data_IF_315373577256
#
_entry.id   IF_315373577256
#
_cell.length_a   1.000
_cell.length_b   1.000
_cell.length_c   1.000
_cell.angle_alpha   90.00
_cell.angle_beta   90.00
_cell.angle_gamma   90.00
#
_symmetry.space_group_name_H-M   'P 1'
#
loop_
_entity.id
_entity.type
_entity.pdbx_description
1 polymer ?
#
# COMPACT_ATOMS: atom_id res chain seq x y z
N UNK A 1 -24.02 21.80 13.33
CA UNK A 1 -23.43 21.35 12.70
C UNK A 1 -22.62 20.39 12.05
N UNK A 2 -22.64 18.96 11.93
CA UNK A 2 -22.62 17.84 12.05
C UNK A 2 -21.31 17.06 11.62
N UNK A 3 -20.24 16.81 12.52
CA UNK A 3 -18.45 16.76 11.82
C UNK A 3 -18.67 15.05 11.54
N UNK A 4 -19.84 14.34 10.85
CA UNK A 4 -20.29 12.84 10.68
C UNK A 4 -20.15 12.51 9.15
N UNK A 5 -19.16 13.31 7.76
CA UNK A 5 -18.94 12.95 6.40
C UNK A 5 -17.43 12.56 6.00
N UNK A 6 -16.67 13.08 7.37
CA UNK A 6 -14.90 12.47 7.14
C UNK A 6 -14.49 11.30 6.56
N UNK A 7 -15.04 10.17 7.41
CA UNK A 7 -14.43 8.29 7.62
C UNK A 7 -14.71 8.03 6.30
N UNK A 8 -16.16 7.92 6.05
CA UNK A 8 -16.75 7.39 4.81
C UNK A 8 -15.98 8.58 3.27
N UNK A 9 -15.76 9.05 3.62
CA UNK A 9 -14.68 9.71 2.58
C UNK A 9 -13.59 9.19 1.95
N UNK A 10 -12.42 8.92 3.09
CA UNK A 10 -11.56 8.57 3.20
C UNK A 10 -11.30 6.77 2.52
N UNK A 11 -12.63 6.29 3.08
CA UNK A 11 -12.88 4.80 2.47
C UNK A 11 -13.02 4.23 1.45
N UNK A 12 -14.32 5.33 0.76
CA UNK A 12 -14.18 5.69 -0.19
C UNK A 12 -12.94 5.96 -1.22
N UNK A 13 -11.91 7.14 -0.98
CA UNK A 13 -10.89 7.06 -2.00
C UNK A 13 -10.07 6.10 -1.76
N UNK A 14 -9.67 5.05 -0.98
CA UNK A 14 -8.73 3.95 -0.43
C UNK A 14 -9.50 3.10 -1.61
N UNK A 15 -10.68 3.03 -1.69
CA UNK A 15 -11.02 1.77 -2.40
C UNK A 15 -11.08 1.96 -3.73
N UNK A 16 -11.10 3.34 -4.18
CA UNK A 16 -11.24 3.97 -5.73
C UNK A 16 -9.70 3.79 -5.91
N UNK A 17 -8.74 4.14 -5.49
CA UNK A 17 -7.16 4.09 -5.38
C UNK A 17 -6.67 2.68 -5.82
N UNK A 18 -7.13 1.68 -5.02
CA UNK A 18 -7.19 0.50 -4.98
C UNK A 18 -7.88 0.07 -6.16
N UNK A 19 -8.72 0.50 -6.61
CA UNK A 19 -9.49 -0.35 -7.93
C UNK A 19 -8.65 0.09 -9.41
N UNK A 20 -8.42 1.54 -9.30
CA UNK A 20 -7.89 2.07 -10.28
C UNK A 20 -6.48 1.79 -10.53
N UNK A 21 -6.01 0.98 -9.78
CA UNK A 21 -4.51 0.39 -9.95
C UNK A 21 -4.22 -0.81 -9.41
N UNK A 22 -3.62 -1.28 -10.59
CA UNK A 22 -3.23 -3.02 -10.68
C UNK A 22 -2.44 -3.66 -9.17
N UNK A 23 -1.21 -2.40 -9.17
CA UNK A 23 -0.33 -2.38 -8.17
C UNK A 23 -0.33 -1.25 -7.53
N UNK A 24 -1.04 -1.30 -5.88
CA UNK A 24 -0.52 0.05 -4.99
C UNK A 24 0.03 0.05 -3.65
N UNK A 25 1.13 0.46 -3.54
CA UNK A 25 1.79 0.60 -2.25
C UNK A 25 1.35 1.93 -1.49
N UNK A 26 0.67 1.63 -0.08
CA UNK A 26 0.50 2.57 0.88
C UNK A 26 1.76 2.72 1.65
N UNK A 27 2.49 3.61 1.54
CA UNK A 27 4.03 3.86 1.75
C UNK A 27 4.10 4.72 2.94
N UNK A 28 5.48 5.20 3.86
CA UNK A 28 5.75 6.30 4.40
C UNK A 28 6.85 6.98 3.70
N UNK A 29 7.04 7.97 2.82
CA UNK A 29 7.38 8.86 2.36
C UNK A 29 6.99 8.32 0.55
N UNK A 30 7.48 8.41 -0.29
CA UNK A 30 8.15 8.39 -1.78
C UNK A 30 8.94 6.86 -2.43
N UNK A 31 8.62 6.53 -3.23
CA UNK A 31 9.93 5.68 -3.83
C UNK A 31 11.66 6.26 -3.78
N UNK A 32 11.55 7.29 -4.01
CA UNK A 32 12.55 7.83 -4.59
C UNK A 32 13.08 8.87 -3.02
N UNK A 33 11.95 8.71 -2.43
CA UNK A 33 12.30 9.49 -0.47
C UNK A 33 12.07 8.57 0.36
N UNK A 34 12.17 7.39 0.66
CA UNK A 34 11.38 6.62 1.64
C UNK A 34 11.53 6.81 3.31
N UNK A 35 10.70 7.47 3.81
CA UNK A 35 11.38 8.00 5.14
C UNK A 35 10.55 6.46 6.11
N UNK A 36 10.64 5.52 5.86
CA UNK A 36 10.86 4.30 6.66
C UNK A 36 11.71 2.99 6.45
N UNK A 37 12.60 2.30 6.78
CA UNK A 37 13.08 1.47 6.50
C UNK A 37 12.35 0.07 5.39
N UNK A 38 11.48 -0.29 6.37
CA UNK A 38 10.57 -1.18 5.74
C UNK A 38 9.26 -0.28 4.53
N UNK A 39 9.65 0.36 4.42
CA UNK A 39 8.73 1.88 3.24
C UNK A 39 9.77 1.10 2.24
N UNK A 40 11.12 1.42 2.29
CA UNK A 40 12.33 1.49 1.36
C UNK A 40 12.57 0.12 0.92
N UNK A 41 12.13 -1.44 2.10
CA UNK A 41 12.50 -3.01 1.30
C UNK A 41 11.19 -2.79 0.91
N UNK A 42 10.15 -2.01 0.53
CA UNK A 42 8.90 -2.55 -0.25
C UNK A 42 9.30 -2.27 -1.66
N UNK A 43 9.59 -0.85 -1.63
CA UNK A 43 9.84 -0.06 -3.04
C UNK A 43 11.05 -1.54 -3.67
N UNK A 44 12.26 -1.46 -2.91
CA UNK A 44 13.39 -2.30 -3.37
C UNK A 44 12.87 -3.95 -4.05
N UNK A 45 12.07 -4.21 -3.52
CA UNK A 45 11.14 -5.41 -3.74
C UNK A 45 10.74 -5.32 -4.90
N UNK A 46 9.78 -4.27 -5.25
CA UNK A 46 8.28 -3.99 -6.41
C UNK A 46 9.88 -3.57 -8.05
N UNK A 47 10.90 -2.54 -7.38
CA UNK A 47 12.03 -2.59 -8.41
C UNK A 47 12.35 -3.25 -9.23
N UNK A 48 12.58 -4.61 -8.30
CA UNK A 48 13.43 -6.09 -8.46
C UNK A 48 12.47 -6.99 -9.13
N UNK A 49 11.25 -6.82 -9.13
CA UNK A 49 9.89 -7.57 -9.77
C UNK A 49 10.10 -6.88 -11.24
N UNK A 50 11.13 -5.13 -11.37
CA UNK A 50 10.36 -4.70 -13.04
C UNK A 50 9.20 -4.55 -12.82
N UNK A 51 8.19 -4.15 -12.12
CA UNK A 51 6.69 -4.25 -12.08
C UNK A 51 6.25 -2.78 -12.48
N UNK A 52 5.06 -1.86 -13.00
CA UNK A 52 4.61 -1.02 -12.77
C UNK A 52 3.68 -0.73 -11.60
N UNK A 53 3.51 -0.14 -10.65
CA UNK A 53 3.25 0.16 -9.14
C UNK A 53 2.91 1.57 -9.14
N UNK A 54 1.80 2.19 -8.32
CA UNK A 54 1.34 3.23 -7.97
C UNK A 54 1.82 3.50 -6.33
N UNK A 55 2.30 4.53 -5.78
CA UNK A 55 2.48 4.91 -4.40
C UNK A 55 1.16 6.20 -3.43
N UNK A 56 0.81 5.81 -2.33
CA UNK A 56 0.46 6.82 -1.46
C UNK A 56 1.07 7.04 -0.45
N UNK A 57 1.57 8.27 -0.60
CA UNK A 57 2.43 8.80 1.03
C UNK A 57 1.54 9.05 2.17
N UNK A 58 1.85 7.89 3.00
CA UNK A 58 0.50 8.32 4.30
C UNK A 58 1.36 9.34 5.38
N UNK A 59 2.21 9.57 4.92
CA UNK A 59 2.57 10.90 5.88
C UNK A 59 2.18 12.19 5.66
N UNK A 60 2.00 12.60 4.47
CA UNK A 60 1.31 13.45 3.76
C UNK A 60 -0.09 13.70 4.19
N UNK A 61 -0.89 12.65 4.44
CA UNK A 61 -1.81 12.75 4.74
C UNK A 61 -2.67 11.60 5.84
N UNK A 62 -2.80 12.86 7.22
CA UNK A 62 -3.48 11.91 8.47
C UNK A 62 -4.16 11.41 8.52
N UNK A 63 -5.28 11.35 7.54
CA UNK A 63 -6.52 10.51 7.50
C UNK A 63 -6.44 9.18 6.83
N UNK A 64 -5.33 9.67 5.42
CA UNK A 64 -5.47 8.53 4.61
C UNK A 64 -4.41 7.28 5.66
N UNK A 65 -3.45 7.93 6.14
CA UNK A 65 -2.76 7.32 7.35
C UNK A 65 -3.68 6.10 8.49
N UNK A 66 -4.26 6.71 8.51
CA UNK A 66 -5.22 6.35 9.89
C UNK A 66 -6.57 5.25 9.19
N UNK A 67 -7.20 5.85 8.07
CA UNK A 67 -7.96 5.43 7.28
C UNK A 67 -7.79 4.00 6.11
N UNK A 68 -6.72 3.73 5.77
CA UNK A 68 -5.86 2.37 5.34
C UNK A 68 -5.80 1.65 6.50
N UNK A 69 -5.31 1.76 7.18
CA UNK A 69 -5.22 0.96 9.00
C UNK A 69 -6.40 0.57 9.11
N UNK A 70 -7.89 0.91 8.98
CA UNK A 70 -8.82 0.88 9.09
C UNK A 70 -9.66 0.07 8.29
N UNK A 71 -9.38 0.25 7.03
CA UNK A 71 -9.90 -0.55 5.36
C UNK A 71 -9.23 -1.71 5.70
N UNK A 72 -7.53 -2.32 5.89
CA UNK A 72 -7.20 -3.20 5.65
C UNK A 72 -7.56 -4.63 6.85
N UNK A 73 -8.34 -3.40 8.12
CA UNK A 73 -8.05 -4.13 9.16
C UNK A 73 -6.30 -4.94 9.86
N UNK A 74 -5.29 -3.72 9.34
CA UNK A 74 -3.85 -4.15 8.99
C UNK A 74 -3.30 -2.87 10.07
N UNK A 75 -2.16 -3.20 11.21
CA UNK A 75 -2.59 -1.59 12.19
C UNK A 75 -1.05 -1.34 11.69
N UNK A 76 -0.18 -1.87 10.50
CA UNK A 76 1.30 -1.28 9.76
C UNK A 76 1.18 -0.80 8.84
N UNK A 77 2.11 0.14 8.54
CA UNK A 77 2.64 0.47 7.40
C UNK A 77 4.30 0.40 6.95
N UNK A 78 4.24 -0.37 5.56
CA UNK A 78 3.62 -0.21 4.36
C UNK A 78 2.72 -1.29 4.01
N UNK A 79 2.20 -1.22 3.02
CA UNK A 79 0.73 -1.74 2.68
C UNK A 79 0.61 -2.18 1.24
N UNK A 80 0.55 -3.16 0.66
CA UNK A 80 0.75 -3.54 -0.59
C UNK A 80 -0.83 -3.67 -0.89
N UNK A 81 -1.30 -3.51 -2.03
CA UNK A 81 -2.67 -4.29 -2.73
C UNK A 81 -2.08 -4.47 -4.43
N UNK A 82 -2.61 -5.34 -4.71
CA UNK A 82 -2.23 -5.87 -6.13
C UNK A 82 -3.91 -6.51 -6.91
N UNK A 83 -4.27 -5.82 -7.77
CA UNK A 83 -5.76 -6.27 -8.36
C UNK A 83 -6.78 -6.16 -7.46
N UNK A 84 -6.76 -4.91 -6.65
CA UNK A 84 -7.83 -4.56 -5.63
C UNK A 84 -7.81 -5.98 -4.05
N UNK A 85 -6.70 -6.61 -4.25
CA UNK A 85 -6.82 -7.74 -2.74
C UNK A 85 -5.37 -7.64 -2.48
N UNK A 86 -5.59 -7.03 -0.96
CA UNK A 86 -5.00 -7.27 -0.12
C UNK A 86 -3.83 -8.25 0.10
N UNK A 87 -2.16 -8.00 -0.31
CA UNK A 87 -1.40 -8.58 -0.12
C UNK A 87 -0.65 -9.16 1.21
N UNK A 88 -0.48 -7.74 2.35
CA UNK A 88 -0.10 -7.72 2.93
C UNK A 88 0.81 -6.74 4.00
N UNK A 89 1.99 -6.43 4.42
CA UNK A 89 2.85 -5.40 4.95
C UNK A 89 4.17 -6.06 4.45
N UNK A 90 4.87 -5.42 4.92
CA UNK A 90 6.60 -5.33 4.71
C UNK A 90 6.99 -6.72 4.90
N UNK A 91 7.16 -7.70 5.71
CA UNK A 91 7.34 -8.60 6.28
C UNK A 91 6.81 -10.07 5.21
N UNK A 92 5.50 -9.86 5.36
CA UNK A 92 4.90 -10.80 3.93
C UNK A 92 5.20 -10.73 2.72
N UNK A 93 5.67 -9.76 2.58
CA UNK A 93 6.34 -8.76 1.01
C UNK A 93 7.48 -9.38 0.43
N UNK A 94 8.81 -9.76 1.81
CA UNK A 94 9.37 -10.26 1.98
C UNK A 94 9.53 -11.80 1.82
N UNK A 95 8.50 -12.46 2.47
CA UNK A 95 8.42 -13.98 2.54
C UNK A 95 7.77 -14.25 0.96
N UNK A 96 6.74 -14.01 0.04
CA UNK A 96 6.17 -13.92 -1.13
C UNK A 96 7.47 -13.42 -1.97
N UNK A 97 7.75 -12.65 -1.71
CA UNK A 97 8.84 -12.49 -2.53
C UNK A 97 10.10 -13.60 -2.91
N UNK A 98 10.87 -13.90 -1.56
CA UNK A 98 11.21 -15.37 -1.54
C UNK A 98 10.94 -16.13 -1.90
N UNK A 99 9.84 -16.24 -2.02
CA UNK A 99 9.13 -18.32 -2.34
C UNK A 99 8.61 -17.54 -4.10
N UNK A 100 8.70 -16.52 -4.21
CA UNK A 100 8.25 -16.41 -5.72
C UNK A 100 6.48 -16.31 -5.85
N UNK A 101 5.71 -16.33 -5.01
CA UNK A 101 4.23 -16.03 -5.25
C UNK A 101 4.08 -14.98 -5.18
N UNK A 102 5.01 -13.60 -4.58
CA UNK A 102 4.48 -12.19 -5.16
C UNK A 102 5.06 -12.05 -6.56
N UNK A 103 5.95 -12.43 -7.30
CA UNK A 103 6.29 -12.50 -8.46
C UNK A 103 5.19 -13.15 -9.41
N UNK A 104 4.25 -14.36 -8.87
CA UNK A 104 3.42 -14.92 -9.82
C UNK A 104 2.30 -14.12 -9.77
N UNK A 105 2.14 -12.73 -8.53
CA UNK A 105 0.80 -12.05 -8.81
C UNK A 105 0.66 -11.47 -9.35
N UNK A 106 1.84 -10.74 -9.56
CA UNK A 106 2.48 -9.15 -10.10
C UNK A 106 2.67 -9.91 -11.21
N UNK A 107 2.86 -10.62 -11.79
CA UNK A 107 3.03 -11.35 -13.49
C UNK A 107 1.90 -11.61 -13.91
N UNK A 108 1.50 -10.25 -14.83
CA UNK A 108 0.01 -10.40 -16.03
C UNK A 108 -1.30 -10.74 -15.07
#
# INVERSE_FOLDING_TARGET
>A
MKFEIVEEDYQKKIAQDIKENDIILFMKGTPYAPQCGFSAKCVDILEELDVEYVTRDVLSDPELRQGIKDFSKWPTIPQLYVKGDFIGGCDIMIESFEDGTLKNLTSS
#
